data_IF_380542675967
#
_entry.id   IF_380542675967
#
_cell.length_a   1.000
_cell.length_b   1.000
_cell.length_c   1.000
_cell.angle_alpha   90.00
_cell.angle_beta   90.00
_cell.angle_gamma   90.00
#
_symmetry.space_group_name_H-M   'P 1'
#
loop_
_entity.id
_entity.type
_entity.pdbx_description
1 polymer ?
#
# COMPACT_ATOMS: atom_id res chain seq x y z
N UNK A 1 20.57 18.49 38.30
CA UNK A 1 19.56 19.20 37.71
C UNK A 1 18.55 18.45 37.65
N UNK A 2 17.04 18.26 38.27
CA UNK A 2 16.26 17.43 38.36
C UNK A 2 15.17 18.08 37.23
N UNK A 3 14.48 17.86 36.28
CA UNK A 3 13.52 18.33 35.28
C UNK A 3 12.23 18.48 35.84
N UNK A 4 11.73 19.37 35.80
CA UNK A 4 10.03 19.81 36.02
C UNK A 4 9.20 18.58 35.69
N UNK A 5 8.63 17.84 36.25
CA UNK A 5 8.01 16.89 36.05
C UNK A 5 6.85 17.25 34.95
N UNK A 6 6.40 18.56 35.27
CA UNK A 6 5.08 19.19 34.42
C UNK A 6 5.78 19.43 32.83
N UNK A 7 6.98 19.70 32.65
CA UNK A 7 8.13 20.27 31.62
C UNK A 7 7.84 19.41 30.87
N UNK A 8 8.64 18.38 31.54
CA UNK A 8 8.95 16.49 31.27
C UNK A 8 7.55 16.01 30.20
N UNK A 9 6.28 16.64 31.08
CA UNK A 9 5.28 15.89 30.51
C UNK A 9 4.66 16.90 29.28
N UNK A 10 4.93 18.00 29.01
CA UNK A 10 4.47 18.61 28.17
C UNK A 10 5.27 18.50 27.03
N UNK A 11 6.27 17.79 26.61
CA UNK A 11 7.36 17.40 25.96
C UNK A 11 6.77 15.58 25.62
N UNK A 12 6.70 15.03 26.20
CA UNK A 12 5.70 13.94 26.12
C UNK A 12 4.25 14.43 25.12
N UNK A 13 3.42 15.06 25.35
CA UNK A 13 2.29 15.07 24.97
C UNK A 13 3.04 15.65 23.79
N UNK A 14 3.72 16.71 23.39
CA UNK A 14 3.62 17.50 22.12
C UNK A 14 4.47 16.03 21.15
N UNK A 15 5.57 15.38 21.66
CA UNK A 15 6.05 14.43 20.73
C UNK A 15 4.54 13.28 20.35
N UNK A 16 3.93 12.61 21.22
CA UNK A 16 2.75 12.19 21.19
C UNK A 16 1.92 12.62 19.95
N UNK A 17 1.72 13.88 20.06
CA UNK A 17 0.87 14.62 19.19
C UNK A 17 1.14 14.24 17.76
N UNK A 18 2.97 14.86 17.31
CA UNK A 18 3.50 14.76 16.19
C UNK A 18 3.06 13.11 16.02
N UNK A 19 3.28 12.30 16.67
CA UNK A 19 3.92 10.80 15.99
C UNK A 19 2.47 10.30 15.75
N UNK A 20 1.46 10.93 16.20
CA UNK A 20 -0.07 10.24 16.41
C UNK A 20 -0.64 10.76 15.08
N UNK A 21 -0.29 12.41 14.58
CA UNK A 21 -0.07 13.01 13.05
C UNK A 21 0.80 12.09 12.11
N UNK A 22 2.09 11.61 12.48
CA UNK A 22 2.44 11.29 11.37
C UNK A 22 1.76 9.73 11.13
N UNK A 23 1.48 9.18 11.98
CA UNK A 23 0.78 7.79 11.82
C UNK A 23 -0.73 7.72 11.03
N UNK A 24 -1.25 8.93 11.20
CA UNK A 24 -2.44 8.70 10.86
C UNK A 24 -2.37 9.50 8.99
N UNK A 25 -1.26 9.85 8.91
CA UNK A 25 -0.88 10.11 7.34
C UNK A 25 -0.67 8.77 6.63
N UNK A 26 0.58 7.93 7.30
CA UNK A 26 0.85 6.94 6.60
C UNK A 26 0.04 6.15 6.59
N UNK A 27 -0.98 6.41 7.45
CA UNK A 27 -2.27 5.39 7.47
C UNK A 27 -3.31 5.62 5.99
N UNK A 28 -3.43 6.51 5.84
CA UNK A 28 -3.98 6.95 4.52
C UNK A 28 -3.16 6.95 3.27
N UNK A 29 -2.17 7.26 3.49
CA UNK A 29 -1.02 7.37 2.17
C UNK A 29 -1.05 5.45 1.84
N UNK A 30 -0.86 5.00 3.12
CA UNK A 30 -0.33 3.16 2.91
C UNK A 30 -1.88 2.80 2.12
N UNK A 31 -2.65 3.04 2.06
CA UNK A 31 -4.24 2.47 1.28
C UNK A 31 -4.16 2.98 -0.45
N UNK A 32 -3.32 4.15 -0.89
CA UNK A 32 -3.30 4.27 -2.41
C UNK A 32 -1.76 3.93 -2.97
N UNK A 33 -0.29 4.50 -1.86
CA UNK A 33 0.72 4.27 -2.71
C UNK A 33 1.39 3.13 -2.81
N UNK A 34 1.80 2.99 -4.64
CA UNK A 34 2.77 1.67 -4.62
C UNK A 34 3.95 1.71 -3.56
N UNK A 35 4.34 1.06 -3.24
CA UNK A 35 5.57 0.60 -2.46
C UNK A 35 6.59 0.87 -3.42
N UNK A 36 6.55 0.51 -4.41
CA UNK A 36 8.11 0.31 -5.74
C UNK A 36 8.16 1.25 -6.58
N UNK A 37 6.67 3.14 -5.93
CA UNK A 37 6.87 4.19 -6.74
C UNK A 37 7.89 5.12 -6.02
N UNK A 38 9.14 5.12 -6.11
CA UNK A 38 9.89 6.42 -6.05
C UNK A 38 9.24 7.51 -6.26
N UNK A 39 10.42 8.69 -5.49
CA UNK A 39 9.74 10.11 -5.29
C UNK A 39 9.79 10.43 -6.99
N UNK A 40 10.60 10.16 -8.35
CA UNK A 40 10.24 10.19 -9.51
C UNK A 40 9.41 9.94 -10.01
N UNK A 41 8.40 9.08 -9.61
CA UNK A 41 7.45 8.24 -10.36
C UNK A 41 8.23 7.13 -11.02
N UNK A 42 9.06 6.53 -11.09
CA UNK A 42 9.61 5.51 -11.14
C UNK A 42 9.46 3.72 -10.69
N UNK A 43 9.51 3.12 -10.94
CA UNK A 43 9.24 1.44 -10.40
C UNK A 43 10.14 0.92 -9.73
N UNK A 44 10.59 0.68 -8.58
CA UNK A 44 11.79 0.27 -8.72
C UNK A 44 11.63 -1.59 -8.44
N UNK A 45 10.26 -2.04 -8.36
CA UNK A 45 10.26 -3.13 -8.28
C UNK A 45 11.21 -4.55 -9.36
N UNK A 46 11.80 -5.42 -8.06
CA UNK A 46 12.78 -6.30 -8.92
C UNK A 46 11.82 -7.29 -9.81
N UNK A 47 10.57 -7.89 -9.50
CA UNK A 47 9.83 -8.26 -10.28
C UNK A 47 8.77 -7.66 -10.90
N UNK A 48 8.22 -8.66 -12.19
CA UNK A 48 7.08 -8.01 -12.77
C UNK A 48 5.85 -8.21 -12.34
N UNK A 49 5.14 -6.55 -12.50
CA UNK A 49 3.75 -6.28 -12.21
C UNK A 49 2.64 -5.48 -13.30
N UNK A 50 1.69 -5.48 -13.08
CA UNK A 50 0.70 -4.82 -14.56
C UNK A 50 1.00 -3.49 -14.56
N UNK A 51 1.39 -2.68 -13.92
CA UNK A 51 1.19 -1.33 -13.74
C UNK A 51 2.51 -1.19 -13.96
N UNK A 52 3.27 -2.22 -13.71
CA UNK A 52 4.64 -1.79 -14.45
C UNK A 52 4.77 -1.16 -15.86
N UNK A 53 5.62 0.23 -16.71
CA UNK A 53 5.01 0.45 -17.72
C UNK A 53 6.51 0.48 -18.22
N UNK A 54 7.15 0.68 -19.48
CA UNK A 54 8.23 0.75 -20.39
C UNK A 54 8.03 1.58 -21.04
N UNK A 55 9.24 2.64 -20.66
CA UNK A 55 9.90 4.07 -21.17
C UNK A 55 10.20 3.46 -22.27
N UNK A 56 9.89 3.16 -23.84
CA UNK A 56 10.60 3.35 -25.11
C UNK A 56 11.85 3.96 -25.26
N UNK A 57 11.64 4.89 -24.81
CA UNK A 57 12.80 5.70 -25.12
C UNK A 57 14.45 5.70 -23.97
N UNK A 58 13.97 5.01 -22.98
CA UNK A 58 15.06 5.05 -21.64
C UNK A 58 14.71 3.78 -21.45
N UNK A 59 15.33 2.53 -22.29
CA UNK A 59 15.60 1.23 -21.89
C UNK A 59 15.77 0.80 -20.91
N UNK A 60 15.25 0.11 -19.58
CA UNK A 60 15.34 -0.26 -18.34
C UNK A 60 15.00 0.72 -17.62
N UNK A 61 14.18 1.88 -17.77
CA UNK A 61 13.69 2.78 -17.02
C UNK A 61 12.07 2.35 -16.84
N UNK A 62 11.33 1.70 -15.65
CA UNK A 62 10.40 1.42 -15.32
C UNK A 62 9.52 2.65 -14.43
N UNK A 63 7.80 3.01 -15.39
CA UNK A 63 7.58 3.86 -14.57
C UNK A 63 5.99 2.99 -13.78
N UNK A 64 5.22 3.66 -12.78
CA UNK A 64 4.01 2.87 -12.14
C UNK A 64 2.79 3.55 -12.66
N UNK A 65 2.65 2.94 -13.83
CA UNK A 65 0.98 3.94 -14.56
C UNK A 65 -0.05 3.38 -14.21
N UNK A 66 -0.09 3.46 -12.38
CA UNK A 66 -1.63 3.36 -11.81
C UNK A 66 -1.81 4.96 -11.54
N UNK A 67 -3.47 4.69 -11.38
CA UNK A 67 -3.89 6.19 -11.45
C UNK A 67 -4.82 6.62 -9.79
N UNK A 68 -3.79 5.90 -8.94
CA UNK A 68 -4.26 5.99 -7.39
C UNK A 68 -5.25 5.62 -6.60
N UNK A 69 -5.80 4.27 -7.16
CA UNK A 69 -7.34 3.65 -6.54
C UNK A 69 -7.09 2.41 -5.93
N UNK A 70 -6.32 1.71 -6.38
CA UNK A 70 -5.24 0.34 -5.67
C UNK A 70 -5.21 0.35 -4.17
N UNK A 71 -5.62 -0.46 -3.51
CA UNK A 71 -5.76 -0.99 -2.15
C UNK A 71 -4.44 -1.45 -1.86
N UNK A 72 -3.43 -0.62 -1.50
CA UNK A 72 -1.91 -1.59 -1.58
C UNK A 72 -1.83 -2.10 -0.36
N UNK A 73 -2.72 -1.93 1.07
CA UNK A 73 -2.86 -2.75 2.64
C UNK A 73 -2.25 -3.73 2.29
N UNK A 74 -2.96 -5.04 1.46
CA UNK A 74 -2.18 -6.59 1.55
C UNK A 74 -0.75 -6.36 0.47
N UNK A 75 -0.19 -5.34 0.38
CA UNK A 75 0.93 -5.54 -0.09
C UNK A 75 2.20 -5.68 1.45
N UNK A 76 1.34 -4.59 2.38
CA UNK A 76 1.97 -4.23 3.68
C UNK A 76 1.84 -5.30 4.67
N UNK A 77 0.83 -5.92 4.37
CA UNK A 77 0.53 -6.47 5.79
C UNK A 77 1.13 -7.78 5.98
N UNK A 78 1.62 -7.48 7.40
CA UNK A 78 2.52 -8.97 7.32
C UNK A 78 1.59 -10.49 7.90
N UNK A 79 0.60 -10.00 8.20
CA UNK A 79 -0.25 -11.24 8.91
C UNK A 79 -1.16 -12.26 8.15
N UNK A 80 -0.74 -13.40 7.43
CA UNK A 80 -0.95 -14.18 6.55
C UNK A 80 -2.74 -14.40 6.66
N UNK A 81 -3.32 -14.05 7.85
CA UNK A 81 -4.60 -14.75 7.68
C UNK A 81 -5.92 -13.86 7.25
N UNK A 82 -5.65 -12.20 7.22
CA UNK A 82 -6.42 -11.71 6.43
C UNK A 82 -6.38 -11.57 5.25
N UNK A 83 -4.82 -11.84 4.39
CA UNK A 83 -4.32 -12.29 2.96
C UNK A 83 -4.94 -13.95 2.28
N UNK A 84 -4.85 -15.08 3.66
CA UNK A 84 -5.71 -16.14 3.26
C UNK A 84 -7.35 -15.62 3.05
N UNK A 85 -7.76 -15.35 3.71
CA UNK A 85 -9.53 -14.98 3.79
C UNK A 85 -10.03 -14.33 2.13
N UNK A 86 -8.92 -12.72 1.99
CA UNK A 86 -9.05 -12.37 0.36
C UNK A 86 -8.54 -13.20 -0.64
N UNK A 87 -7.87 -14.02 -0.52
CA UNK A 87 -7.57 -15.06 -2.00
C UNK A 87 -8.61 -16.46 -1.85
N UNK A 88 -9.53 -16.30 -0.72
CA UNK A 88 -10.00 -17.50 -1.10
C UNK A 88 -11.49 -16.57 -1.39
N UNK A 89 -11.82 -15.36 -1.37
CA UNK A 89 -12.44 -14.82 -2.16
C UNK A 89 -12.39 -14.64 -3.70
N UNK A 90 -10.98 -14.10 -3.72
CA UNK A 90 -11.12 -13.78 -5.42
C UNK A 90 -11.12 -15.47 -5.65
N UNK A 91 -10.35 -16.36 -5.09
CA UNK A 91 -11.21 -17.60 -5.82
C UNK A 91 -12.60 -18.05 -6.20
N UNK A 92 -13.56 -18.11 -4.88
CA UNK A 92 -15.09 -17.63 -5.39
C UNK A 92 -15.21 -17.11 -6.37
N UNK A 93 -15.29 -15.54 -6.61
CA UNK A 93 -15.56 -14.66 -7.83
C UNK A 93 -15.03 -15.20 -8.73
N UNK A 94 -13.90 -15.90 -8.98
CA UNK A 94 -12.90 -16.47 -10.89
C UNK A 94 -14.12 -17.69 -10.33
N UNK A 95 -14.69 -18.82 -9.70
CA UNK A 95 -15.67 -19.85 -9.69
C UNK A 95 -16.99 -19.00 -10.73
N UNK A 96 -17.56 -18.45 -9.80
CA UNK A 96 -18.94 -17.80 -9.89
C UNK A 96 -18.74 -16.94 -11.38
N UNK A 97 -17.86 -16.39 -11.80
CA UNK A 97 -17.69 -15.93 -13.02
C UNK A 97 -17.22 -16.68 -14.11
N UNK A 98 -16.43 -17.56 -13.90
CA UNK A 98 -17.16 -18.85 -14.36
C UNK A 98 -18.24 -19.70 -15.16
N UNK A 99 -19.02 -19.83 -13.67
CA UNK A 99 -20.42 -20.69 -13.79
C UNK A 99 -21.45 -19.57 -14.65
N UNK A 100 -21.08 -18.33 -14.26
CA UNK A 100 -22.18 -17.42 -14.90
C UNK A 100 -21.63 -17.06 -16.64
N UNK A 101 -20.18 -17.67 -17.18
CA UNK A 101 -20.38 -17.52 -18.68
C UNK A 101 -19.95 -18.58 -19.09
N UNK A 102 -20.27 -19.78 -18.60
CA UNK A 102 -21.25 -21.25 -18.92
C UNK A 102 -22.22 -21.21 -19.06
N UNK A 103 -23.17 -20.28 -17.98
CA UNK A 103 -24.59 -20.47 -18.23
C UNK A 103 -25.23 -19.30 -18.78
N UNK A 104 -24.09 -18.37 -19.72
CA UNK A 104 -24.79 -17.53 -20.90
C UNK A 104 -24.37 -17.85 -22.39
N UNK A 105 -24.07 -19.16 -22.39
CA UNK A 105 -23.52 -20.08 -23.62
C UNK A 105 -24.85 -20.49 -23.55
#
# INVERSE_FOLDING_TARGET
MSLDPDQIQKRFDRITEIFSGIVDHAETTSLVRCPYRNADDLCTALFKCRNQEVDESKPGVLSCGHDGTFDYRPAWESSPRAWDRMNQRAVEIRKEASIRRKNSR
#
